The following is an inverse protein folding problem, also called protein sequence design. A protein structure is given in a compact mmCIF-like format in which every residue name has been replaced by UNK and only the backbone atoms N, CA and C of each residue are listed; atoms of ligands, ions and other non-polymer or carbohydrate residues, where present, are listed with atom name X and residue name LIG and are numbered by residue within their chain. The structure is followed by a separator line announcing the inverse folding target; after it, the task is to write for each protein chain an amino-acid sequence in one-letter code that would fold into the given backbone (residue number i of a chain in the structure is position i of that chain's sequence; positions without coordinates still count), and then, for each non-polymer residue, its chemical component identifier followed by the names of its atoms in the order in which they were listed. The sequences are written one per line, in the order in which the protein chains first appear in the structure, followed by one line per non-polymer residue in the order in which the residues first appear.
data_IF_134217250473
#
_entry.id   IF_134217250473
#
_cell.length_a   1.000
_cell.length_b   1.000
_cell.length_c   1.000
_cell.angle_alpha   90.00
_cell.angle_beta   90.00
_cell.angle_gamma   90.00
#
_symmetry.space_group_name_H-M   'P 1'
#
loop_
_entity.id
_entity.type
_entity.pdbx_description
1 polymer ?
#
# COMPACT_ATOMS: atom_id res chain seq x y z
N UNK A 1 53.63 -6.75 41.12
CA UNK A 1 53.20 -7.43 42.16
C UNK A 1 51.82 -6.65 42.64
N UNK A 2 51.13 -7.03 42.68
CA UNK A 2 49.92 -6.54 43.10
C UNK A 2 49.17 -7.08 44.10
N UNK A 3 49.08 -6.56 45.43
CA UNK A 3 48.71 -6.98 46.58
C UNK A 3 46.96 -6.47 46.59
N UNK A 4 46.61 -7.42 47.04
CA UNK A 4 44.98 -6.52 47.47
C UNK A 4 44.55 -6.30 48.56
N UNK A 5 44.16 -4.93 48.62
CA UNK A 5 43.12 -4.50 50.20
C UNK A 5 42.65 -3.95 49.57
N UNK A 6 41.07 -3.95 50.16
CA UNK A 6 39.77 -3.53 50.19
C UNK A 6 39.59 -2.30 48.81
N UNK A 7 39.40 -2.50 48.08
CA UNK A 7 37.97 -1.30 47.47
C UNK A 7 38.67 0.21 46.89
N UNK A 8 39.92 0.10 46.53
CA UNK A 8 40.11 1.53 45.90
C UNK A 8 41.44 0.76 44.93
N UNK A 9 41.64 1.65 43.43
CA UNK A 9 42.16 1.71 42.60
C UNK A 9 42.67 3.02 42.11
N UNK A 10 43.74 3.66 42.00
CA UNK A 10 44.33 5.03 41.92
C UNK A 10 44.85 4.94 40.49
N UNK A 11 44.29 5.92 39.69
CA UNK A 11 45.33 6.13 38.48
C UNK A 11 45.14 8.12 38.56
N UNK A 12 46.16 8.18 38.15
CA UNK A 12 46.16 9.87 37.60
C UNK A 12 44.91 11.03 38.17
N UNK A 13 45.22 11.09 39.59
CA UNK A 13 45.02 12.20 40.21
C UNK A 13 43.76 12.94 40.53
N UNK A 14 42.84 12.12 40.29
CA UNK A 14 41.34 12.64 40.53
C UNK A 14 40.65 11.56 41.29
N UNK A 15 39.80 12.27 42.60
CA UNK A 15 39.23 10.86 43.13
C UNK A 15 37.75 11.46 42.95
N UNK A 16 37.04 9.69 42.32
CA UNK A 16 35.72 9.61 42.24
C UNK A 16 35.04 8.84 43.03
N UNK A 17 34.30 9.81 44.04
CA UNK A 17 33.58 8.73 44.81
C UNK A 17 32.59 8.22 43.70
N UNK A 18 32.15 6.63 44.03
CA UNK A 18 30.91 5.65 43.54
C UNK A 18 30.03 6.69 44.67
N UNK A 19 28.84 7.29 43.96
CA UNK A 19 27.39 6.90 44.34
C UNK A 19 26.44 5.85 43.80
N UNK A 20 26.03 4.96 44.75
CA UNK A 20 25.45 3.96 44.70
C UNK A 20 24.04 4.65 44.46
N UNK A 21 23.44 3.91 42.75
CA UNK A 21 22.20 4.50 42.59
C UNK A 21 22.03 2.80 41.72
N UNK A 22 20.73 1.95 42.09
CA UNK A 22 20.04 1.36 41.77
C UNK A 22 19.62 1.33 40.17
N UNK A 23 20.14 0.49 39.23
CA UNK A 23 19.90 0.53 37.83
C UNK A 23 18.73 0.19 37.79
N UNK A 24 17.04 0.17 37.43
CA UNK A 24 16.43 0.15 36.78
C UNK A 24 16.67 0.12 35.01
N UNK A 25 16.73 -0.67 34.59
CA UNK A 25 17.31 -0.55 33.40
C UNK A 25 16.23 -0.65 32.55
N UNK A 26 15.92 0.95 32.19
CA UNK A 26 14.75 1.74 31.43
C UNK A 26 15.58 1.58 29.96
N UNK A 27 14.43 0.29 29.46
CA UNK A 27 14.28 0.43 27.70
C UNK A 27 14.60 1.47 26.98
N UNK A 28 15.53 1.89 26.58
CA UNK A 28 16.07 2.73 25.50
C UNK A 28 15.42 3.37 24.21
N UNK A 29 14.08 2.35 23.88
CA UNK A 29 13.54 2.71 22.65
C UNK A 29 12.67 3.79 23.11
N UNK A 30 12.07 4.70 22.29
CA UNK A 30 10.99 5.69 22.29
C UNK A 30 9.63 4.51 21.51
N UNK A 31 8.80 4.13 21.60
CA UNK A 31 8.48 4.01 20.73
C UNK A 31 7.92 4.74 19.33
N UNK A 32 8.59 3.65 18.87
CA UNK A 32 9.08 4.10 17.06
C UNK A 32 7.31 4.63 16.36
N UNK A 33 7.39 6.06 17.02
CA UNK A 33 5.62 7.04 15.84
C UNK A 33 6.08 6.96 14.49
N UNK A 34 6.09 5.89 13.47
CA UNK A 34 6.16 5.31 12.31
C UNK A 34 5.19 5.87 11.14
N UNK A 35 4.68 6.97 11.32
CA UNK A 35 4.07 8.00 10.69
C UNK A 35 5.15 8.61 9.96
N UNK A 36 4.55 8.51 8.59
CA UNK A 36 5.40 8.66 7.45
C UNK A 36 6.11 10.58 7.71
N UNK A 37 7.50 10.68 8.07
CA UNK A 37 8.13 12.05 8.41
C UNK A 37 7.63 12.98 7.17
N UNK A 38 6.82 14.15 7.97
CA UNK A 38 6.30 15.33 7.32
C UNK A 38 7.52 16.01 6.38
N UNK A 39 7.80 15.90 5.18
CA UNK A 39 8.46 16.20 4.37
C UNK A 39 10.16 15.74 3.88
N UNK A 40 9.46 14.15 3.59
CA UNK A 40 10.05 13.23 2.56
C UNK A 40 9.74 12.99 1.26
N UNK A 41 10.70 13.55 0.76
CA UNK A 41 10.59 12.91 -1.09
C UNK A 41 10.72 11.25 -0.71
N UNK A 42 9.75 10.70 -0.74
CA UNK A 42 9.29 9.33 -1.41
C UNK A 42 9.93 9.02 -2.75
N UNK A 43 9.96 9.29 -3.56
CA UNK A 43 10.68 9.28 -4.67
C UNK A 43 12.45 9.13 -5.26
N UNK A 44 13.06 9.54 -4.22
CA UNK A 44 14.37 9.52 -3.88
C UNK A 44 14.80 7.69 -3.77
N UNK A 45 13.42 7.11 -2.88
CA UNK A 45 13.43 5.71 -2.70
C UNK A 45 13.87 4.84 -4.17
N UNK A 46 13.61 5.59 -5.50
CA UNK A 46 13.47 5.24 -6.39
C UNK A 46 14.98 4.94 -7.26
N UNK A 47 16.03 4.13 -7.33
CA UNK A 47 16.86 4.01 -8.67
C UNK A 47 16.15 4.67 -9.83
N UNK A 48 16.79 5.93 -10.39
CA UNK A 48 16.69 6.01 -12.03
C UNK A 48 17.08 5.09 -12.57
N UNK A 49 17.74 4.65 -12.60
CA UNK A 49 18.03 3.21 -13.89
C UNK A 49 16.85 2.18 -13.80
N UNK A 50 16.34 1.75 -12.51
CA UNK A 50 15.09 0.45 -12.21
C UNK A 50 14.04 1.39 -12.83
N UNK A 51 13.74 2.75 -12.65
CA UNK A 51 12.67 3.76 -13.14
C UNK A 51 12.69 3.21 -14.74
N UNK A 52 13.73 3.54 -15.04
CA UNK A 52 14.21 3.64 -16.92
C UNK A 52 13.71 1.96 -17.70
N UNK A 53 14.08 1.10 -16.92
CA UNK A 53 14.17 0.07 -16.76
C UNK A 53 12.45 -0.53 -16.96
N UNK A 54 11.85 0.03 -16.09
CA UNK A 54 10.51 -0.73 -16.24
C UNK A 54 9.63 -0.37 -17.17
N UNK A 55 9.79 1.34 -17.49
CA UNK A 55 9.28 2.26 -18.38
C UNK A 55 10.16 1.05 -19.44
N UNK A 56 10.93 0.81 -19.85
CA UNK A 56 11.49 0.42 -21.06
C UNK A 56 10.54 -0.96 -21.31
N UNK A 57 10.47 -1.76 -20.68
CA UNK A 57 9.86 -3.20 -20.37
C UNK A 57 8.41 -2.93 -20.37
N UNK A 58 7.73 -2.20 -20.02
CA UNK A 58 6.15 -1.52 -20.15
C UNK A 58 6.02 -1.39 -21.58
N UNK A 59 6.58 -0.48 -22.12
CA UNK A 59 6.47 -0.38 -23.32
C UNK A 59 6.50 -1.54 -24.83
N UNK A 60 7.58 -1.96 -24.39
CA UNK A 60 8.22 -3.19 -24.91
C UNK A 60 7.12 -4.24 -25.04
N UNK A 61 6.06 -3.89 -23.71
CA UNK A 61 5.25 -5.50 -23.60
C UNK A 61 3.43 -4.50 -24.66
N UNK A 62 3.92 -3.03 -24.39
CA UNK A 62 2.45 -2.92 -24.94
C UNK A 62 2.85 -2.75 -26.97
N UNK A 63 4.11 -2.29 -27.58
CA UNK A 63 4.18 -1.77 -28.47
C UNK A 63 5.51 -3.16 -29.12
N UNK A 64 5.67 -4.27 -29.05
CA UNK A 64 5.98 -5.38 -29.67
C UNK A 64 6.57 -5.40 -31.54
N UNK A 65 5.65 -4.82 -31.82
CA UNK A 65 6.33 -4.86 -33.34
C UNK A 65 6.21 -3.39 -33.88
N UNK A 66 4.98 -2.83 -34.60
CA UNK A 66 4.93 -1.62 -35.22
C UNK A 66 3.65 -0.59 -34.47
N UNK A 67 3.39 0.33 -34.65
CA UNK A 67 2.79 1.09 -34.00
C UNK A 67 1.76 1.93 -35.15
N UNK A 68 0.85 1.28 -35.81
CA UNK A 68 0.75 1.68 -37.34
C UNK A 68 -0.76 3.51 -36.98
N UNK A 69 -1.11 3.47 -35.38
CA UNK A 69 -2.00 4.33 -35.00
C UNK A 69 -0.84 5.73 -35.00
N UNK A 70 0.00 5.85 -34.22
CA UNK A 70 1.04 6.81 -34.37
C UNK A 70 2.14 6.89 -35.63
N UNK A 71 1.90 6.24 -37.12
CA UNK A 71 2.08 7.08 -38.32
C UNK A 71 0.87 7.77 -38.35
N UNK A 72 -0.59 7.63 -38.34
CA UNK A 72 -1.12 8.46 -38.54
C UNK A 72 -1.20 10.15 -38.22
N UNK A 73 -0.92 10.18 -36.96
CA UNK A 73 -0.84 10.94 -35.58
C UNK A 73 0.21 12.02 -35.97
N UNK A 74 1.74 11.29 -36.46
CA UNK A 74 2.90 12.13 -36.77
C UNK A 74 3.21 12.47 -35.59
N UNK A 75 4.23 12.96 -35.69
CA UNK A 75 5.72 13.65 -34.72
C UNK A 75 5.45 15.56 -34.36
N UNK A 76 3.94 16.00 -34.86
CA UNK A 76 4.07 17.37 -34.46
C UNK A 76 3.71 17.39 -32.73
N UNK A 77 4.45 19.03 -32.41
CA UNK A 77 4.26 18.93 -30.64
C UNK A 77 3.28 19.33 -30.42
N UNK A 78 2.22 18.43 -29.33
CA UNK A 78 1.13 18.29 -28.82
C UNK A 78 1.24 18.43 -27.15
N UNK A 79 -0.41 18.65 -26.76
CA UNK A 79 -0.30 18.72 -25.28
C UNK A 79 -1.36 18.33 -25.32
N UNK A 80 -1.25 17.03 -24.02
CA UNK A 80 -2.20 16.30 -23.39
C UNK A 80 -2.28 16.69 -21.90
N UNK A 81 -3.95 16.56 -21.68
CA UNK A 81 -3.98 16.86 -19.86
C UNK A 81 -4.42 15.64 -19.24
N UNK A 82 -3.36 15.51 -18.21
CA UNK A 82 -4.32 14.33 -17.38
C UNK A 82 -5.03 14.49 -16.64
N UNK A 83 -6.52 13.87 -16.35
CA UNK A 83 -7.45 14.34 -15.78
C UNK A 83 -8.00 12.81 -14.97
N UNK A 84 -7.71 12.86 -13.72
CA UNK A 84 -8.71 12.36 -12.45
C UNK A 84 -10.26 12.16 -12.44
N UNK A 85 -10.83 11.67 -12.82
CA UNK A 85 -12.54 11.29 -12.57
C UNK A 85 -13.57 10.74 -11.25
N UNK A 86 -12.42 10.75 -10.56
CA UNK A 86 -12.33 10.02 -9.14
C UNK A 86 -11.90 10.80 -8.04
N UNK A 87 -12.84 12.30 -7.78
CA UNK A 87 -12.21 12.87 -6.22
C UNK A 87 -12.49 12.37 -5.55
N UNK A 88 -11.38 12.54 -4.25
CA UNK A 88 -10.77 12.17 -2.89
C UNK A 88 -10.16 11.19 -3.12
N UNK A 89 -9.42 10.90 -4.40
CA UNK A 89 -8.00 9.88 -4.87
C UNK A 89 -6.74 10.48 -4.25
N UNK A 90 -6.37 9.37 -3.61
CA UNK A 90 -4.44 10.06 -3.69
C UNK A 90 -4.32 9.56 -4.93
N UNK A 91 -3.11 11.09 -5.20
CA UNK A 91 -2.11 10.67 -6.45
C UNK A 91 -0.93 9.65 -5.80
N UNK A 92 -0.82 8.97 -6.38
CA UNK A 92 0.57 8.01 -6.40
C UNK A 92 0.95 7.65 -7.50
N UNK A 93 2.49 7.54 -7.82
CA UNK A 93 2.86 6.97 -9.24
C UNK A 93 3.70 7.76 -9.71
N UNK A 94 3.81 9.46 -9.42
CA UNK A 94 4.26 10.35 -10.29
C UNK A 94 5.83 10.00 -11.14
N UNK A 95 6.57 8.94 -10.27
CA UNK A 95 8.08 9.18 -11.05
C UNK A 95 7.91 8.11 -11.84
N UNK A 96 6.87 6.52 -12.21
CA UNK A 96 6.91 5.94 -12.79
C UNK A 96 5.88 6.71 -14.04
N UNK A 97 5.08 7.23 -13.89
CA UNK A 97 4.43 8.37 -14.82
C UNK A 97 5.50 9.30 -15.93
N UNK A 98 6.34 9.81 -14.96
CA UNK A 98 7.56 10.83 -15.23
C UNK A 98 8.48 9.38 -16.58
N UNK A 99 8.52 8.28 -15.63
CA UNK A 99 10.07 7.05 -16.52
C UNK A 99 9.51 6.78 -17.69
N UNK A 100 7.80 6.74 -17.97
CA UNK A 100 7.46 6.69 -18.67
C UNK A 100 7.58 7.61 -20.68
N UNK A 101 6.91 8.67 -19.69
CA UNK A 101 7.27 9.75 -20.72
C UNK A 101 8.68 10.39 -20.64
N UNK A 102 9.44 10.39 -20.30
CA UNK A 102 10.80 10.27 -20.18
C UNK A 102 11.74 9.78 -20.97
N UNK A 103 11.36 8.34 -21.23
CA UNK A 103 12.21 7.50 -22.15
C UNK A 103 11.28 7.81 -23.59
N UNK A 104 10.34 8.38 -23.92
CA UNK A 104 9.64 8.89 -24.94
C UNK A 104 10.44 10.01 -25.28
N UNK A 105 11.15 10.58 -24.60
CA UNK A 105 11.49 12.18 -25.16
C UNK A 105 9.84 13.60 -24.57
N UNK A 106 9.15 13.28 -24.03
CA UNK A 106 7.88 13.77 -23.48
C UNK A 106 8.53 14.24 -22.09
N UNK A 107 7.63 15.45 -21.95
CA UNK A 107 7.87 16.45 -20.42
C UNK A 107 6.73 16.68 -19.75
N UNK A 108 6.27 16.05 -18.77
CA UNK A 108 5.70 16.24 -17.59
C UNK A 108 4.84 17.44 -16.67
N UNK A 109 4.42 18.48 -17.11
CA UNK A 109 3.75 19.30 -15.73
C UNK A 109 2.97 18.89 -14.63
N UNK A 110 3.32 18.75 -13.55
CA UNK A 110 2.41 18.26 -12.66
C UNK A 110 2.01 19.84 -11.78
N UNK A 111 0.09 19.31 -11.56
CA UNK A 111 -0.48 20.72 -11.09
C UNK A 111 -0.78 20.04 -9.61
N UNK A 112 -0.45 18.89 -9.32
CA UNK A 112 -0.59 17.90 -7.96
C UNK A 112 0.69 17.58 -7.39
N UNK A 113 1.17 17.83 -6.27
CA UNK A 113 2.06 17.08 -5.53
C UNK A 113 1.88 15.14 -5.77
N UNK A 114 3.25 14.19 -5.43
CA UNK A 114 2.61 13.22 -4.85
C UNK A 114 2.21 13.07 -3.59
N UNK A 115 1.01 12.12 -3.31
CA UNK A 115 0.56 12.05 -2.17
C UNK A 115 -0.34 12.80 -1.96
N UNK A 116 -0.85 13.61 -2.69
CA UNK A 116 -2.32 14.71 -2.60
C UNK A 116 -3.33 14.10 -3.01
N UNK A 117 -4.19 14.56 -2.33
CA UNK A 117 -5.69 14.41 -2.39
C UNK A 117 -6.40 15.00 -3.52
N UNK A 118 -6.71 14.19 -4.82
CA UNK A 118 -7.01 14.89 -5.80
C UNK A 118 -9.03 15.31 -5.75
N UNK A 119 -9.07 16.46 -6.28
CA UNK A 119 -10.67 17.05 -5.91
C UNK A 119 -10.62 18.67 -5.59
N UNK A 120 -11.64 19.19 -5.16
CA UNK A 120 -13.21 18.28 -5.11
C UNK A 120 -14.02 17.58 -6.50
N UNK A 121 -13.78 18.34 -7.57
CA UNK A 121 -14.47 18.96 -9.01
C UNK A 121 -14.42 16.93 -9.32
N UNK A 122 -15.66 16.86 -9.79
CA UNK A 122 -15.83 15.53 -10.70
C UNK A 122 -15.12 14.88 -11.26
N UNK A 123 -14.06 16.16 -12.30
CA UNK A 123 -13.30 15.84 -12.73
C UNK A 123 -12.10 16.78 -12.72
N UNK A 124 -11.11 16.22 -11.99
CA UNK A 124 -9.92 17.33 -11.86
C UNK A 124 -8.73 17.08 -12.49
N UNK A 125 -8.33 17.86 -13.13
CA UNK A 125 -6.75 18.71 -14.11
C UNK A 125 -5.95 18.19 -13.24
N UNK A 126 -4.85 17.03 -13.41
CA UNK A 126 -3.60 17.09 -12.55
C UNK A 126 -2.34 16.83 -12.93
N UNK A 127 -2.43 16.59 -14.32
CA UNK A 127 -1.24 17.29 -15.17
C UNK A 127 -1.12 17.27 -16.38
N UNK A 128 0.01 18.29 -17.38
CA UNK A 128 0.04 18.19 -18.63
C UNK A 128 1.30 17.57 -19.03
N UNK A 129 1.04 17.06 -19.81
CA UNK A 129 2.13 15.83 -20.89
C UNK A 129 2.30 16.91 -22.48
N UNK A 130 4.06 17.28 -22.66
CA UNK A 130 4.46 17.69 -23.85
C UNK A 130 4.97 17.05 -24.17
N UNK A 131 4.80 16.75 -25.56
CA UNK A 131 5.71 16.24 -26.64
C UNK A 131 5.15 16.05 -28.00
N UNK A 132 5.73 15.22 -28.25
CA UNK A 132 5.60 14.73 -30.23
C UNK A 132 4.60 14.17 -30.11
N UNK A 133 2.94 13.94 -30.70
CA UNK A 133 1.86 13.50 -30.85
C UNK A 133 1.81 11.91 -30.37
N UNK A 134 2.69 11.33 -31.42
CA UNK A 134 2.68 10.06 -31.52
C UNK A 134 3.47 9.38 -30.07
N UNK A 135 4.37 9.81 -29.52
CA UNK A 135 5.08 9.54 -28.46
C UNK A 135 4.29 10.03 -27.24
N UNK A 136 3.30 10.65 -26.97
CA UNK A 136 2.51 10.82 -25.97
C UNK A 136 1.33 9.51 -26.05
N UNK A 137 0.68 9.21 -27.31
CA UNK A 137 -0.46 8.43 -27.40
C UNK A 137 0.29 6.85 -27.18
N UNK A 138 1.42 6.54 -27.55
CA UNK A 138 2.42 5.32 -27.60
C UNK A 138 2.58 5.19 -26.05
N UNK A 139 3.10 6.39 -25.05
CA UNK A 139 2.96 5.90 -23.70
C UNK A 139 1.86 6.35 -22.76
N UNK A 140 0.67 6.68 -23.15
CA UNK A 140 -0.82 6.91 -22.34
C UNK A 140 -1.23 5.15 -21.97
N UNK A 141 -1.39 4.08 -22.57
CA UNK A 141 -1.59 3.17 -22.05
C UNK A 141 -1.31 2.53 -20.83
N UNK A 142 0.55 2.46 -20.61
CA UNK A 142 1.30 1.67 -20.32
C UNK A 142 1.17 2.73 -18.70
N UNK A 143 1.48 4.47 -18.84
CA UNK A 143 1.02 5.56 -17.97
C UNK A 143 0.19 5.06 -17.07
N UNK A 144 -1.03 5.35 -17.97
CA UNK A 144 -2.58 5.61 -16.77
C UNK A 144 -2.78 4.33 -16.44
N UNK A 145 -2.09 2.93 -16.78
CA UNK A 145 -2.33 2.04 -15.80
C UNK A 145 -1.72 1.77 -14.74
N UNK A 146 -0.30 1.98 -14.80
CA UNK A 146 0.82 2.22 -13.73
C UNK A 146 -0.19 3.41 -12.47
N UNK A 147 -0.48 4.44 -13.17
CA UNK A 147 -1.01 5.97 -12.51
C UNK A 147 -2.16 5.18 -11.41
N UNK A 148 -3.22 4.60 -12.35
CA UNK A 148 -4.35 4.14 -11.97
C UNK A 148 -3.90 3.63 -10.57
N UNK A 149 -3.36 2.28 -10.87
CA UNK A 149 -3.07 1.25 -10.24
C UNK A 149 -2.54 1.72 -8.43
N UNK A 150 -1.66 2.36 -9.01
CA UNK A 150 -0.80 2.74 -7.82
C UNK A 150 -1.57 4.13 -7.23
N UNK A 151 -2.61 4.85 -7.52
CA UNK A 151 -3.05 5.67 -6.81
C UNK A 151 -4.65 4.74 -5.96
N UNK A 152 -5.09 3.66 -6.60
CA UNK A 152 -5.58 3.37 -5.88
C UNK A 152 -5.50 2.26 -4.73
N UNK A 153 -3.95 1.59 -4.51
CA UNK A 153 -3.44 1.67 -3.59
C UNK A 153 -3.35 2.58 -2.45
N UNK A 154 -3.17 3.36 -3.02
CA UNK A 154 -2.22 5.14 -2.25
C UNK A 154 -3.69 5.14 -1.52
N UNK A 155 -4.82 5.54 -2.21
CA UNK A 155 -6.15 5.57 -1.70
C UNK A 155 -6.37 4.73 -0.98
N UNK A 156 -6.22 3.83 -0.87
CA UNK A 156 -6.96 2.71 0.06
C UNK A 156 -5.51 2.20 1.84
N UNK A 157 -4.60 3.23 1.22
CA UNK A 157 -3.76 2.70 2.17
C UNK A 157 -3.56 3.93 3.61
N UNK A 158 -3.77 5.55 2.58
CA UNK A 158 -4.55 6.35 3.16
C UNK A 158 -5.88 6.44 4.48
N UNK A 159 -6.83 5.39 3.68
CA UNK A 159 -8.08 5.76 3.87
C UNK A 159 -7.90 4.68 5.22
N UNK A 160 -7.00 3.31 5.27
CA UNK A 160 -6.67 2.54 6.98
C UNK A 160 -5.72 3.53 7.76
N UNK A 161 -4.93 3.95 7.26
CA UNK A 161 -3.64 4.75 7.95
C UNK A 161 -4.72 5.83 8.86
N UNK A 162 -5.91 6.98 7.96
CA UNK A 162 -6.77 7.33 8.75
C UNK A 162 -7.80 7.02 9.76
N UNK A 163 -8.38 5.66 9.61
CA UNK A 163 -8.96 4.62 10.78
C UNK A 163 -8.64 4.37 11.87
N UNK A 164 -6.63 3.95 11.57
CA UNK A 164 -5.93 3.89 12.80
C UNK A 164 -5.79 4.91 13.57
N UNK A 165 -5.61 6.32 13.18
CA UNK A 165 -5.27 7.38 13.32
C UNK A 165 -6.15 7.95 14.19
N UNK A 166 -7.82 8.12 13.66
CA UNK A 166 -8.85 8.44 14.21
C UNK A 166 -8.63 7.59 15.58
N UNK A 167 -8.73 6.56 15.69
CA UNK A 167 -8.94 5.45 17.13
C UNK A 167 -7.81 6.14 17.99
N UNK A 168 -6.37 6.83 17.72
CA UNK A 168 -5.56 7.26 17.93
C UNK A 168 -4.56 5.79 18.26
N UNK A 169 -4.41 4.85 17.81
CA UNK A 169 -3.89 3.64 17.59
C UNK A 169 -2.22 4.43 17.21
N UNK A 170 -1.45 3.40 17.93
CA UNK A 170 0.31 4.08 18.36
C UNK A 170 0.83 2.95 16.78
N UNK A 171 0.41 1.81 16.37
CA UNK A 171 0.96 0.82 15.44
C UNK A 171 1.15 0.82 14.00
N UNK A 172 1.44 0.16 13.57
CA UNK A 172 1.48 0.23 12.26
C UNK A 172 0.64 -0.41 11.44
N UNK A 173 -0.09 0.13 10.20
CA UNK A 173 -1.07 -0.66 9.34
C UNK A 173 0.05 -0.79 8.49
N UNK A 174 0.10 -2.03 7.60
CA UNK A 174 1.32 -2.75 6.65
C UNK A 174 0.69 -3.56 5.55
N UNK A 175 0.66 -3.40 4.64
CA UNK A 175 0.48 -4.76 3.34
C UNK A 175 1.41 -5.91 3.54
N UNK A 176 1.01 -6.46 2.61
CA UNK A 176 1.62 -7.80 2.68
C UNK A 176 3.00 -8.38 1.11
N UNK A 177 3.77 -9.42 0.87
CA UNK A 177 3.76 -10.12 -0.27
C UNK A 177 2.92 -10.17 -1.41
N UNK A 178 1.57 -10.15 -0.73
CA UNK A 178 0.56 -10.96 -1.83
C UNK A 178 0.35 -9.59 -3.04
N UNK A 179 1.16 -9.28 -3.51
CA UNK A 179 1.43 -8.16 -5.08
C UNK A 179 1.74 -9.05 -6.30
N UNK A 180 0.95 -7.93 -6.94
CA UNK A 180 0.82 -8.58 -8.50
C UNK A 180 2.73 -9.01 -8.77
N UNK A 181 3.10 -10.20 -9.33
CA UNK A 181 4.39 -10.08 -9.93
C UNK A 181 5.06 -9.19 -11.09
N UNK A 182 6.01 -9.11 -10.59
CA UNK A 182 6.25 -7.99 -11.73
C UNK A 182 5.84 -6.75 -11.33
N UNK A 183 5.12 -6.47 -11.02
CA UNK A 183 4.55 -5.20 -10.88
C UNK A 183 4.93 -4.40 -8.74
N UNK A 184 5.34 -5.55 -8.20
CA UNK A 184 5.78 -5.74 -6.23
C UNK A 184 6.37 -3.63 -6.10
N UNK A 185 7.09 -3.21 -7.11
CA UNK A 185 7.74 -2.22 -6.71
C UNK A 185 7.09 -0.91 -6.88
N UNK A 186 6.01 -0.62 -7.62
CA UNK A 186 5.26 0.25 -7.85
C UNK A 186 3.84 0.28 -6.67
N UNK A 187 3.72 -1.12 -5.97
CA UNK A 187 2.62 -1.39 -4.87
C UNK A 187 2.73 -1.00 -3.38
N UNK A 188 4.10 -0.85 -3.46
CA UNK A 188 4.98 -1.04 -2.47
C UNK A 188 5.07 0.35 -2.18
N UNK A 189 5.43 1.35 -3.05
CA UNK A 189 5.89 2.72 -3.24
C UNK A 189 4.18 3.07 -3.02
N UNK A 190 3.20 2.93 -3.77
CA UNK A 190 2.04 3.72 -3.30
C UNK A 190 1.75 3.45 -2.34
N UNK A 191 1.78 1.87 -1.56
CA UNK A 191 1.55 1.87 0.01
C UNK A 191 2.43 3.15 1.35
N UNK A 192 3.86 3.39 0.49
CA UNK A 192 4.25 4.09 1.68
C UNK A 192 3.69 5.87 1.12
N UNK A 193 3.27 5.72 -0.07
CA UNK A 193 2.99 7.61 -0.04
C UNK A 193 1.10 7.67 0.52
N UNK A 194 0.66 6.44 0.20
CA UNK A 194 -0.71 6.07 0.94
C UNK A 194 -0.46 6.40 2.56
N UNK A 195 1.10 6.21 3.32
CA UNK A 195 1.09 6.77 4.99
C UNK A 195 1.22 4.79 5.54
N UNK A 196 1.21 4.28 4.38
CA UNK A 196 1.08 2.69 5.18
C UNK A 196 2.17 1.86 5.11
N UNK A 197 2.57 1.17 5.93
CA UNK A 197 3.88 0.44 5.95
C UNK A 197 3.98 -0.77 4.72
N UNK A 198 5.54 -1.03 3.99
CA UNK A 198 5.04 -1.98 3.28
C UNK A 198 5.35 -3.34 3.60
N UNK A 199 5.65 -3.63 4.88
CA UNK A 199 6.09 -4.93 5.13
C UNK A 199 7.34 -4.93 4.59
N UNK A 200 7.67 -6.66 4.62
CA UNK A 200 8.60 -6.64 3.66
C UNK A 200 8.80 -6.94 2.31
N UNK A 201 9.55 -6.30 1.73
CA UNK A 201 9.77 -6.33 0.03
C UNK A 201 9.54 -7.85 -0.81
N UNK A 202 10.72 -8.25 -0.08
CA UNK A 202 11.22 -9.57 -0.80
C UNK A 202 11.58 -10.44 0.41
N UNK A 203 11.79 -11.74 -0.22
CA UNK A 203 12.50 -12.90 0.76
C UNK A 203 13.48 -12.47 1.73
N UNK A 204 14.38 -11.71 1.01
CA UNK A 204 15.05 -11.43 1.35
C UNK A 204 16.01 -9.76 2.49
N UNK A 205 14.94 -9.29 2.38
CA UNK A 205 14.37 -7.87 3.61
C UNK A 205 14.08 -8.56 4.83
N UNK A 206 13.47 -9.91 5.31
CA UNK A 206 13.46 -9.84 6.58
C UNK A 206 12.73 -11.30 6.65
N UNK A 207 13.20 -11.68 7.78
CA UNK A 207 13.09 -13.56 7.98
C UNK A 207 11.59 -13.62 8.35
N UNK A 208 10.80 -14.40 7.73
CA UNK A 208 9.61 -14.69 8.21
C UNK A 208 9.41 -16.01 8.07
N UNK A 209 9.07 -17.23 9.12
CA UNK A 209 9.48 -18.08 9.43
C UNK A 209 7.75 -18.58 9.52
N UNK A 210 7.10 -19.32 8.70
CA UNK A 210 5.53 -19.66 8.71
C UNK A 210 5.16 -21.13 8.58
N UNK A 211 4.29 -21.44 8.88
CA UNK A 211 3.70 -22.81 9.39
C UNK A 211 4.67 -24.02 8.70
N UNK A 212 5.25 -24.04 7.63
CA UNK A 212 5.72 -24.69 6.98
C UNK A 212 7.30 -25.20 6.89
N UNK A 213 7.90 -24.23 6.91
CA UNK A 213 8.87 -23.60 8.04
C UNK A 213 9.58 -24.24 8.82
N UNK A 214 7.97 -23.88 9.88
CA UNK A 214 8.68 -24.87 11.21
C UNK A 214 8.06 -26.50 11.56
N UNK A 215 7.61 -26.76 10.58
CA UNK A 215 7.01 -28.43 10.09
C UNK A 215 8.20 -28.90 9.49
N UNK A 216 9.00 -28.56 8.28
CA UNK A 216 10.01 -28.58 7.60
C UNK A 216 11.65 -28.96 8.62
N UNK A 217 11.51 -27.94 9.60
CA UNK A 217 12.68 -27.81 10.66
C UNK A 217 12.31 -28.36 11.87
N UNK A 218 11.06 -28.83 12.29
CA UNK A 218 11.41 -29.81 13.29
C UNK A 218 10.53 -28.98 14.59
N UNK A 219 10.56 -28.02 14.48
CA UNK A 219 9.83 -26.97 15.69
C UNK A 219 10.28 -25.63 15.30
N UNK A 220 9.18 -24.73 16.10
CA UNK A 220 9.91 -22.69 16.10
C UNK A 220 11.50 -22.76 16.84
N UNK A 221 11.81 -23.36 17.86
CA UNK A 221 12.81 -23.35 18.29
C UNK A 221 14.17 -23.49 17.57
N UNK A 222 14.37 -24.53 16.93
CA UNK A 222 14.97 -24.93 15.69
C UNK A 222 15.10 -24.02 14.81
N UNK A 223 14.22 -23.59 13.82
CA UNK A 223 14.12 -22.69 12.76
C UNK A 223 14.29 -21.82 12.75
N UNK A 224 13.93 -20.83 13.96
CA UNK A 224 14.68 -19.56 14.59
C UNK A 224 16.05 -19.61 15.01
N UNK A 225 16.95 -20.33 15.44
CA UNK A 225 17.99 -20.80 15.84
C UNK A 225 19.05 -20.78 14.39
N UNK A 226 18.43 -21.63 13.30
CA UNK A 226 18.81 -21.95 12.23
C UNK A 226 19.03 -20.63 11.54
N UNK A 227 18.16 -19.69 11.27
CA UNK A 227 17.71 -18.69 10.60
C UNK A 227 18.88 -17.85 11.36
N UNK A 228 18.98 -17.52 12.48
CA UNK A 228 19.25 -16.38 13.35
C UNK A 228 21.23 -17.24 13.07
N UNK A 229 21.66 -18.01 12.50
CA UNK A 229 23.40 -18.47 12.29
C UNK A 229 23.58 -17.59 10.79
N UNK A 230 22.30 -17.98 10.42
CA UNK A 230 22.51 -17.35 9.05
C UNK A 230 22.39 -15.34 8.46
N UNK A 231 21.59 -15.46 9.05
CA UNK A 231 21.34 -13.69 8.54
C UNK A 231 21.52 -12.44 10.17
N UNK A 232 22.65 -12.90 11.27
CA UNK A 232 23.18 -12.95 12.38
C UNK A 232 22.45 -11.24 12.72
N UNK A 233 22.84 -10.45 13.18
CA UNK A 233 22.03 -9.27 13.39
C UNK A 233 21.52 -8.89 12.62
N UNK A 234 21.99 -8.47 11.27
CA UNK A 234 21.17 -7.24 10.23
C UNK A 234 19.84 -7.83 9.68
N UNK A 235 19.06 -8.69 10.25
CA UNK A 235 17.83 -8.97 9.86
C UNK A 235 17.11 -9.37 10.96
N UNK A 236 16.07 -8.89 11.12
CA UNK A 236 14.66 -9.26 12.39
C UNK A 236 14.04 -10.41 11.66
N UNK A 237 13.76 -11.44 12.49
CA UNK A 237 13.23 -12.65 12.22
C UNK A 237 11.76 -12.47 12.95
N UNK A 238 10.59 -12.60 12.04
CA UNK A 238 9.31 -12.86 12.21
C UNK A 238 8.78 -14.10 11.98
N UNK A 239 8.14 -14.69 13.37
CA UNK A 239 7.61 -16.15 13.14
C UNK A 239 5.94 -15.90 13.26
N UNK A 240 4.92 -16.69 12.37
CA UNK A 240 4.31 -17.26 12.34
C UNK A 240 3.26 -18.06 13.45
N UNK A 241 2.64 -17.75 14.26
CA UNK A 241 1.92 -18.35 15.27
C UNK A 241 0.37 -18.70 15.51
N UNK A 242 0.07 -19.41 15.19
CA UNK A 242 -1.40 -20.26 15.34
C UNK A 242 -1.93 -20.48 17.15
N UNK A 243 -1.38 -20.56 18.14
CA UNK A 243 -1.75 -20.29 19.55
C UNK A 243 -0.75 -19.41 20.19
N UNK A 244 -0.87 -19.48 21.86
CA UNK A 244 -0.32 -18.70 22.57
C UNK A 244 1.39 -19.16 23.11
N UNK A 245 0.82 -20.66 22.62
CA UNK A 245 2.14 -21.72 23.12
C UNK A 245 3.06 -21.47 22.29
N UNK A 246 3.01 -21.47 20.66
CA UNK A 246 3.48 -21.24 19.88
C UNK A 246 4.12 -19.85 19.84
N UNK A 247 3.77 -19.14 20.44
CA UNK A 247 4.30 -16.92 20.42
C UNK A 247 5.04 -17.06 21.65
N UNK A 248 4.99 -17.72 22.55
CA UNK A 248 5.74 -17.91 23.58
C UNK A 248 7.41 -18.88 23.28
N UNK A 249 6.89 -20.05 22.63
CA UNK A 249 8.08 -20.06 22.06
C UNK A 249 8.82 -20.00 21.24
N UNK A 250 8.41 -18.71 20.08
CA UNK A 250 8.85 -18.14 18.87
C UNK A 250 9.92 -16.85 19.76
N UNK A 251 9.42 -16.56 20.57
CA UNK A 251 9.67 -14.77 22.06
C UNK A 251 11.09 -15.91 22.56
N UNK A 252 10.59 -17.24 23.14
CA UNK A 252 11.79 -17.51 23.80
C UNK A 252 13.37 -17.62 22.76
N UNK A 253 12.91 -17.98 22.04
CA UNK A 253 13.97 -18.88 20.38
C UNK A 253 14.16 -17.62 20.04
N UNK A 254 13.84 -16.05 20.19
CA UNK A 254 14.78 -15.00 20.47
C UNK A 254 14.09 -14.31 18.62
N UNK A 255 12.59 -14.64 18.26
CA UNK A 255 12.17 -14.26 17.24
C UNK A 255 11.83 -12.41 17.42
N UNK A 256 11.88 -11.54 16.72
CA UNK A 256 11.71 -10.22 16.99
C UNK A 256 10.36 -9.60 16.95
N UNK A 257 9.34 -10.69 15.65
CA UNK A 257 8.46 -10.58 15.62
C UNK A 257 7.38 -11.60 15.58
N UNK A 258 6.75 -11.41 16.42
CA UNK A 258 5.65 -12.55 16.76
C UNK A 258 3.96 -12.04 15.93
N UNK A 259 3.99 -13.28 14.94
CA UNK A 259 2.27 -13.12 13.99
C UNK A 259 1.90 -13.51 14.73
N UNK A 260 0.81 -13.24 15.10
CA UNK A 260 -0.96 -14.25 15.59
C UNK A 260 -1.75 -14.33 13.98
N UNK A 261 -1.54 -15.30 13.92
CA UNK A 261 -2.68 -15.36 12.54
C UNK A 261 -3.77 -15.97 12.76
N UNK A 262 -4.90 -15.55 11.61
CA UNK A 262 -6.01 -15.46 12.23
C UNK A 262 -6.93 -15.72 13.27
N UNK A 263 -6.28 -15.07 14.15
CA UNK A 263 -6.75 -14.74 15.79
C UNK A 263 -8.04 -13.74 15.70
N UNK A 264 -9.06 -14.27 16.37
CA UNK A 264 -10.51 -13.36 16.44
C UNK A 264 -9.78 -12.16 17.62
N UNK A 265 -10.53 -11.09 17.40
CA UNK A 265 -10.22 -9.90 17.80
C UNK A 265 -11.67 -9.99 19.07
N UNK A 266 -10.86 -9.14 20.52
CA UNK A 266 -11.72 -9.24 21.84
C UNK A 266 -13.47 -8.40 21.24
N UNK A 267 -14.23 -9.24 20.41
CA UNK A 267 -15.28 -8.64 20.13
C UNK A 267 -15.75 -7.42 21.08
N UNK A 268 -16.30 -6.19 21.07
CA UNK A 268 -17.05 -4.95 21.51
C UNK A 268 -18.29 -4.82 20.91
N UNK A 269 -19.03 -5.39 21.34
CA UNK A 269 -20.75 -5.87 20.77
C UNK A 269 -20.51 -5.11 19.74
N UNK A 270 -21.07 -6.11 18.64
CA UNK A 270 -22.53 -5.90 17.60
C UNK A 270 -22.09 -7.37 16.99
N UNK A 271 -23.68 -7.72 17.55
CA UNK A 271 -24.26 -9.62 16.78
C UNK A 271 -24.60 -9.10 15.37
N UNK A 272 -23.72 -9.73 14.52
CA UNK A 272 -24.33 -10.54 13.50
C UNK A 272 -24.39 -11.82 13.79
N UNK A 273 -25.35 -12.67 13.83
CA UNK A 273 -25.88 -13.99 13.95
C UNK A 273 -25.12 -14.79 12.81
N UNK A 274 -24.01 -15.72 13.09
CA UNK A 274 -23.38 -16.34 12.12
C UNK A 274 -24.11 -17.77 12.57
N UNK A 275 -24.81 -18.16 11.45
CA UNK A 275 -25.83 -19.10 11.36
C UNK A 275 -25.08 -20.57 11.44
N UNK A 276 -24.52 -20.88 12.45
CA UNK A 276 -24.28 -22.04 12.66
C UNK A 276 -24.95 -23.09 12.76
N UNK A 277 -25.17 -23.92 11.44
CA UNK A 277 -25.95 -24.95 11.35
C UNK A 277 -25.08 -26.58 11.66
N UNK A 278 -25.60 -27.32 12.09
CA UNK A 278 -25.55 -28.60 11.65
C UNK A 278 -24.17 -29.14 12.04
N UNK A 279 -23.53 -28.83 12.92
CA UNK A 279 -21.94 -29.34 13.38
C UNK A 279 -21.98 -30.07 14.76
N UNK A 280 -22.65 -29.00 15.59
CA UNK A 280 -22.50 -29.36 16.60
C UNK A 280 -23.28 -30.10 17.71
N UNK A 281 -23.94 -31.46 16.99
CA UNK A 281 -24.81 -32.11 17.28
C UNK A 281 -23.98 -33.49 17.62
N UNK A 282 -22.94 -33.63 17.49
CA UNK A 282 -22.40 -34.93 17.23
C UNK A 282 -21.03 -35.16 18.50
N UNK A 283 -20.12 -34.00 18.78
CA UNK A 283 -19.15 -33.85 19.66
C UNK A 283 -19.54 -33.47 21.25
N UNK A 284 -18.89 -33.56 22.14
CA UNK A 284 -19.28 -33.06 23.68
C UNK A 284 -18.07 -31.68 23.66
N UNK A 285 -19.19 -30.85 23.90
CA UNK A 285 -18.12 -29.52 24.21
C UNK A 285 -16.52 -29.74 25.06
N UNK A 286 -15.50 -29.46 24.33
CA UNK A 286 -14.53 -29.43 25.06
C UNK A 286 -14.43 -27.74 24.47
N UNK A 287 -14.02 -27.52 26.35
CA UNK A 287 -13.88 -25.99 26.45
C UNK A 287 -12.84 -25.64 25.72
N UNK A 288 -13.05 -25.25 24.29
CA UNK A 288 -12.42 -24.11 23.27
C UNK A 288 -12.28 -22.83 24.01
N UNK A 289 -11.62 -22.57 24.93
CA UNK A 289 -11.20 -21.44 25.41
C UNK A 289 -10.44 -20.61 24.26
N UNK A 290 -12.07 -19.51 22.89
CA UNK A 290 -11.14 -19.23 22.51
C UNK A 290 -10.20 -17.74 22.27
N UNK A 291 -8.89 -17.98 22.96
CA UNK A 291 -8.03 -17.34 22.77
C UNK A 291 -7.82 -15.98 21.74
N UNK A 292 -8.96 -15.05 22.26
CA UNK A 292 -8.95 -13.81 21.80
C UNK A 292 -7.98 -13.67 21.61
N UNK A 293 -7.00 -12.48 20.29
CA UNK A 293 -6.12 -11.46 19.49
C UNK A 293 -5.57 -10.93 21.01
N UNK A 294 -5.68 -10.06 21.70
CA UNK A 294 -5.99 -8.71 22.42
C UNK A 294 -5.55 -9.32 23.84
N UNK A 295 -6.16 -10.64 24.53
CA UNK A 295 -5.34 -11.30 25.68
C UNK A 295 -4.05 -12.36 25.06
N UNK A 296 -3.83 -12.42 24.25
CA UNK A 296 -2.51 -13.20 23.68
C UNK A 296 -1.80 -12.75 23.57
N UNK A 297 -1.65 -11.60 22.90
CA UNK A 297 -0.52 -10.24 22.71
C UNK A 297 -0.32 -9.46 23.91
N UNK A 298 -1.25 -9.26 24.86
CA UNK A 298 -1.16 -8.44 26.17
C UNK A 298 -0.73 -9.60 26.51
N UNK A 299 -0.38 -10.97 26.48
CA UNK A 299 0.39 -11.64 27.97
C UNK A 299 1.57 -12.01 27.24
N UNK A 300 2.12 -12.18 26.21
CA UNK A 300 3.20 -12.22 25.26
C UNK A 300 3.98 -11.13 25.64
N UNK A 301 3.20 -9.75 25.38
CA UNK A 301 3.99 -8.47 25.87
C UNK A 301 4.20 -8.46 27.30
N UNK A 302 3.97 -9.11 28.28
CA UNK A 302 4.13 -8.50 29.76
C UNK A 302 5.10 -9.36 29.97
N UNK A 303 5.41 -10.73 29.00
CA UNK A 303 6.74 -11.69 29.15
C UNK A 303 7.89 -11.22 28.53
N UNK A 304 7.59 -10.80 26.99
CA UNK A 304 8.16 -10.56 26.42
C UNK A 304 8.03 -9.34 25.92
N UNK A 305 8.71 -7.90 26.64
CA UNK A 305 8.49 -6.69 26.41
C UNK A 305 8.93 -6.00 24.95
N UNK A 306 9.95 -6.40 24.68
CA UNK A 306 10.81 -6.34 23.50
C UNK A 306 10.21 -6.64 21.78
N UNK A 307 9.28 -8.05 22.36
CA UNK A 307 9.13 -8.44 21.12
C UNK A 307 7.82 -8.11 20.33
N UNK A 308 7.74 -7.19 18.90
CA UNK A 308 7.10 -6.79 18.29
C UNK A 308 5.83 -7.87 17.61
N UNK A 309 4.23 -7.72 18.32
CA UNK A 309 3.21 -8.30 17.74
C UNK A 309 2.39 -8.04 16.61
N UNK A 310 2.29 -8.51 15.79
CA UNK A 310 1.54 -8.60 14.30
C UNK A 310 0.51 -9.15 14.30
N UNK A 311 -0.80 -8.44 14.04
CA UNK A 311 -2.10 -9.41 13.62
C UNK A 311 -1.71 -9.75 12.53
N UNK A 312 -2.19 -10.76 11.79
CA UNK A 312 -2.69 -10.70 10.33
C UNK A 312 -4.24 -11.97 10.00
N UNK A 313 -4.32 -12.45 9.06
CA UNK A 313 -5.64 -13.05 8.14
C UNK A 313 -6.79 -12.38 8.58
N UNK A 314 -7.63 -12.64 7.58
CA UNK A 314 -9.09 -12.00 7.15
C UNK A 314 -9.60 -10.78 7.43
N UNK A 315 -8.48 -9.98 7.71
CA UNK A 315 -8.57 -8.79 8.24
C UNK A 315 -9.42 -7.59 7.39
N UNK A 316 -10.36 -6.72 7.10
CA UNK A 316 -10.57 -6.32 6.26
C UNK A 316 -10.98 -4.33 6.46
N UNK A 317 -11.02 -3.46 5.70
CA UNK A 317 -11.16 -2.36 6.00
C UNK A 317 -12.03 -1.82 7.33
N UNK A 318 -13.58 -2.87 7.15
CA UNK A 318 -14.61 -2.69 8.25
C UNK A 318 -14.13 -3.26 9.65
N UNK A 319 -13.43 -4.26 9.61
CA UNK A 319 -12.75 -5.04 10.37
C UNK A 319 -12.05 -4.51 11.21
N UNK A 320 -10.82 -3.70 10.45
CA UNK A 320 -9.63 -3.07 11.22
C UNK A 320 -9.88 -2.87 12.36
N UNK A 321 -10.49 -2.12 12.96
CA UNK A 321 -10.73 -0.92 14.13
C UNK A 321 -11.24 -2.27 15.45
N UNK A 322 -11.43 -3.19 14.94
CA UNK A 322 -11.37 -4.47 16.08
C UNK A 322 -10.10 -5.11 16.54
N UNK A 323 -9.41 -4.43 15.70
CA UNK A 323 -8.04 -5.60 16.10
C UNK A 323 -6.84 -4.30 16.99
N UNK A 324 -7.46 -3.30 16.67
CA UNK A 324 -6.47 -1.96 17.45
C UNK A 324 -6.70 -2.54 19.17
N UNK A 325 -5.09 -2.55 19.39
CA UNK A 325 -4.55 -2.77 20.70
C UNK A 325 -3.50 -1.84 21.21
N UNK A 326 -3.33 -1.52 22.41
CA UNK A 326 -1.65 -0.98 22.83
C UNK A 326 -0.87 -2.36 22.67
N UNK A 327 -1.24 -3.70 23.23
CA UNK A 327 -0.29 -4.78 22.90
C UNK A 327 0.08 -5.17 21.50
N UNK A 328 -0.70 -4.66 20.72
CA UNK A 328 -0.84 -4.97 18.89
C UNK A 328 0.08 -3.96 17.82
N UNK A 329 1.01 -4.40 17.87
CA UNK A 329 2.02 -2.74 17.49
C UNK A 329 2.11 -2.60 15.54
N UNK A 330 1.48 -4.25 14.90
CA UNK A 330 1.18 -4.05 13.65
C UNK A 330 0.14 -4.83 13.17
N UNK A 331 -0.83 -4.27 12.34
CA UNK A 331 -1.79 -5.20 11.47
C UNK A 331 -1.46 -5.23 9.99
N UNK A 332 -1.38 -6.18 9.87
CA UNK A 332 -0.77 -6.69 8.15
C UNK A 332 -2.27 -6.82 7.36
N UNK A 333 -2.86 -6.18 6.03
CA UNK A 333 -3.94 -6.59 5.37
C UNK A 333 -3.44 -6.65 3.70
N UNK A 334 -4.15 -8.13 3.09
CA UNK A 334 -3.51 -8.49 2.09
C UNK A 334 -4.37 -7.51 1.15
N UNK A 335 -5.55 -6.96 1.48
CA UNK A 335 -6.26 -6.12 0.62
C UNK A 335 -5.98 -4.94 0.26
N UNK A 336 -5.05 -4.65 0.73
CA UNK A 336 -4.66 -3.55 0.45
C UNK A 336 -3.86 -3.07 -1.31
N UNK A 337 -3.43 -4.49 -1.13
CA UNK A 337 -2.62 -4.59 -2.43
C UNK A 337 -4.07 -5.68 -3.12
N UNK A 338 -4.48 -6.61 -3.03
CA UNK A 338 -5.29 -7.89 -3.78
C UNK A 338 -7.04 -7.17 -3.60
N UNK A 339 -7.54 -7.12 -5.11
CA UNK A 339 -8.91 -6.57 -4.89
C UNK A 339 -8.75 -5.29 -4.82
N UNK A 340 -7.93 -4.52 -5.12
CA UNK A 340 -7.60 -3.14 -5.23
C UNK A 340 -8.71 -2.63 -6.01
N UNK A 341 -9.59 -1.88 -5.96
CA UNK A 341 -10.08 -0.83 -7.32
C UNK A 341 -8.73 0.27 -7.23
N UNK A 342 -8.80 0.31 -8.85
CA UNK A 342 -7.77 1.51 -9.35
C UNK A 342 -8.86 3.15 -9.75
N UNK A 343 -7.74 3.69 -9.57
CA UNK A 343 -8.50 5.10 -9.73
C UNK A 343 -8.40 5.47 -11.41
N UNK A 344 -9.91 5.64 -11.95
CA UNK A 344 -9.97 6.16 -13.24
C UNK A 344 -9.45 7.82 -13.53
N UNK A 345 -8.33 7.61 -14.22
CA UNK A 345 -7.55 8.60 -15.10
C UNK A 345 -7.80 8.39 -16.71
N UNK A 346 -7.84 9.55 -17.36
CA UNK A 346 -7.74 9.48 -18.82
C UNK A 346 -6.82 10.52 -19.11
N UNK A 347 -5.95 10.42 -20.10
CA UNK A 347 -5.28 11.55 -21.12
C UNK A 347 -5.79 12.00 -22.22
N UNK A 348 -5.92 13.48 -22.35
CA UNK A 348 -6.50 13.84 -23.65
C UNK A 348 -5.58 15.17 -24.42
N UNK A 349 -5.62 14.29 -25.53
CA UNK A 349 -5.01 15.88 -26.57
C UNK A 349 -5.62 16.81 -26.22
N UNK A 350 -5.67 17.89 -26.38
CA UNK A 350 -6.00 19.28 -26.89
C UNK A 350 -6.48 19.14 -28.40
N UNK A 351 -7.49 19.21 -28.68
CA UNK A 351 -8.15 19.66 -29.36
C UNK A 351 -7.89 21.30 -30.16
N UNK A 352 -7.21 21.16 -31.44
CA UNK A 352 -6.97 22.59 -31.94
C UNK A 352 -8.16 23.30 -31.93
N UNK A 353 -8.16 24.86 -31.60
CA UNK A 353 -9.69 25.49 -31.69
C UNK A 353 -9.51 25.85 -32.95
N UNK A 354 -10.86 25.56 -33.35
CA UNK A 354 -11.42 25.99 -34.54
C UNK A 354 -11.64 27.49 -34.58
N UNK A 355 -10.41 28.35 -35.09
CA UNK A 355 -10.41 29.43 -35.35
C UNK A 355 -11.24 29.60 -36.64
N UNK A 356 -12.49 30.19 -35.90
CA UNK A 356 -13.49 30.92 -36.96
C UNK A 356 -13.41 32.26 -37.42
N UNK A 357 -12.38 31.51 -38.16
CA UNK A 357 -12.06 33.02 -39.34
C UNK A 357 -13.49 32.40 -40.14
N UNK A 358 -14.09 33.60 -39.57
CA UNK A 358 -15.58 34.35 -40.68
C UNK A 358 -15.14 34.79 -41.68
N UNK A 359 -15.76 33.00 -42.63
CA UNK A 359 -15.96 33.58 -44.41
C UNK A 359 -17.10 32.81 -44.36
N UNK A 360 -18.45 34.32 -44.56
CA UNK A 360 -19.60 34.12 -44.65
C UNK A 360 -19.60 32.74 -46.18
N UNK A 361 -20.16 31.75 -45.80
CA UNK A 361 -20.74 30.64 -47.10
C UNK A 361 -21.97 31.16 -47.22
N UNK A 362 -22.46 32.02 -47.97
CA UNK A 362 -24.31 32.07 -48.64
C UNK A 362 -24.70 30.67 -48.48
N UNK A 363 -26.15 30.78 -47.29
CA UNK A 363 -27.33 30.69 -47.58
C UNK A 363 -27.75 29.09 -48.60
N UNK A 364 -27.77 28.10 -48.02
CA UNK A 364 -29.07 27.54 -48.88
C UNK A 364 -29.10 26.23 -47.35
N UNK A 365 -30.51 25.82 -46.96
CA UNK A 365 -31.06 25.48 -46.32
C UNK A 365 -30.92 24.66 -45.07
N UNK A 366 -32.08 24.40 -44.22
CA UNK A 366 -32.41 23.69 -43.22
C UNK A 366 -32.11 24.51 -42.00
N UNK A 367 -33.01 24.91 -40.48
CA UNK A 367 -32.47 25.33 -39.96
C UNK A 367 -32.61 23.88 -38.54
N UNK A 368 -31.29 23.93 -38.39
CA UNK A 368 -30.69 23.37 -36.89
C UNK A 368 -31.12 24.37 -35.74
N UNK A 369 -31.61 23.40 -35.09
CA UNK A 369 -32.05 24.31 -33.92
C UNK A 369 -31.04 24.77 -32.81
N UNK A 370 -31.11 26.23 -32.08
CA UNK A 370 -30.19 26.47 -31.07
C UNK A 370 -30.03 25.67 -29.91
N UNK A 371 -29.36 25.66 -29.30
CA UNK A 371 -28.25 24.64 -27.78
C UNK A 371 -28.37 26.12 -27.03
N UNK A 372 -28.87 26.17 -25.90
CA UNK A 372 -28.76 26.56 -24.61
C UNK A 372 -27.36 26.27 -23.62
N UNK A 373 -27.19 27.08 -23.53
CA UNK A 373 -26.46 26.79 -21.92
C UNK A 373 -27.15 26.67 -21.00
N UNK A 374 -27.48 25.20 -20.77
CA UNK A 374 -27.53 24.07 -19.41
C UNK A 374 -27.70 22.85 -19.52
N UNK A 375 -26.93 22.11 -19.32
CA UNK A 375 -26.84 20.65 -19.74
C UNK A 375 -28.27 20.24 -18.99
N UNK A 376 -29.08 19.67 -19.51
CA UNK A 376 -30.63 19.22 -19.38
C UNK A 376 -31.04 18.46 -21.06
N UNK A 377 -30.93 17.18 -21.40
CA UNK A 377 -31.22 16.87 -22.89
C UNK A 377 -32.39 16.28 -22.10
N UNK A 378 -33.73 16.32 -22.57
CA UNK A 378 -34.96 15.80 -22.65
C UNK A 378 -35.35 15.28 -24.09
N UNK A 379 -35.45 14.12 -23.76
CA UNK A 379 -35.53 13.09 -25.15
C UNK A 379 -37.27 12.90 -25.46
N UNK A 380 -37.63 13.25 -26.48
CA UNK A 380 -39.06 13.02 -26.51
C UNK A 380 -39.54 11.36 -27.06
N UNK A 381 -40.51 11.33 -25.84
CA UNK A 381 -41.12 10.00 -26.13
C UNK A 381 -41.53 8.99 -27.66
N UNK A 382 -41.11 8.61 -28.33
CA UNK A 382 -41.63 8.25 -29.38
C UNK A 382 -42.45 6.80 -28.85
N UNK A 383 -43.61 6.48 -29.99
CA UNK A 383 -44.58 5.37 -29.58
C UNK A 383 -43.17 4.01 -29.82
N UNK A 384 -43.59 2.61 -28.89
CA UNK A 384 -43.02 1.38 -28.70
C UNK A 384 -43.13 0.82 -30.05
N UNK A 385 -42.08 0.33 -30.84
CA UNK A 385 -42.03 -0.27 -31.84
C UNK A 385 -42.00 -2.28 -31.36
N UNK A 386 -42.63 -2.87 -31.94
CA UNK A 386 -42.66 -4.25 -31.47
C UNK A 386 -41.69 -5.25 -31.24
N UNK A 387 -41.71 -5.52 -30.50
CA UNK A 387 -40.22 -6.84 -30.11
C UNK A 387 -40.57 -7.72 -31.19
N UNK A 388 -39.06 -8.37 -31.66
CA UNK A 388 -39.19 -9.65 -32.39
C UNK A 388 -37.88 -10.38 -31.56
N UNK A 389 -38.74 -11.22 -31.22
CA UNK A 389 -37.35 -12.71 -30.52
C UNK A 389 -36.58 -12.78 -31.97
N UNK A 390 -35.79 -13.22 -31.94
CA UNK A 390 -34.60 -14.15 -32.36
C UNK A 390 -33.31 -14.57 -31.20
N UNK A 391 -33.40 -16.00 -30.87
CA UNK A 391 -32.37 -16.59 -30.37
C UNK A 391 -31.75 -17.01 -31.38
N UNK A 392 -30.42 -16.55 -31.14
CA UNK A 392 -28.98 -17.86 -31.04
C UNK A 392 -27.49 -17.74 -30.26
#
# INVERSE_FOLDING_TARGET
MVVKKAGLWKIDGVEVKRTSTSSSVKCLCPPLDMSTPSGLDLAHLLPPTTLTRLAQDWLAEDVTHFDPAGMCVGAGPQTATLLCKEPGSVLAGVPFFNAVFGVLGCQVDWLYPEGAELGPEQVTRVAVVHGPARNILLGERSALNCLARASGIATRGRQLASVARKAAWKGSVAGTRKTTPGFRLVEKYAMLVGGVATHRCDLSSLVMLKDNHVWACGGIAQAVQDVRQVCGFSSKIEVECRSEDEGREAARAGADIVMLDNFTPQVSHHPREVKRSTWLATHPPVLFVSQTLHTVARTLKQDFPSVLIEASGGITPETLSAFFSPSVDIISLGCITQGCPVVDFSLKIQCPQRSHSGTARRENGVPCGTVDDHGITTVPSGPPAARRDFAF
#
